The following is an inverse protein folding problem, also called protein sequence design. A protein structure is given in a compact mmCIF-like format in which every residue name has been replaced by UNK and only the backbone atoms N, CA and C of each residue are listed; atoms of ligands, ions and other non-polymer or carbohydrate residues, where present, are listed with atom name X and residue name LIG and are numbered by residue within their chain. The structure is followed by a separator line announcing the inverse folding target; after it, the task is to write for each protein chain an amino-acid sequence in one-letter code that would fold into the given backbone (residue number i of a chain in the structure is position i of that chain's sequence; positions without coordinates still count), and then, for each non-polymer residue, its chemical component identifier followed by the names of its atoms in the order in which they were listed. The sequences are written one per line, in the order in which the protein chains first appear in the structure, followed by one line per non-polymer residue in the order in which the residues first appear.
data_IF_417366131991
#
_entry.id   IF_417366131991
#
_cell.length_a   1.000
_cell.length_b   1.000
_cell.length_c   1.000
_cell.angle_alpha   90.00
_cell.angle_beta   90.00
_cell.angle_gamma   90.00
#
_symmetry.space_group_name_H-M   'P 1'
#
loop_
_entity.id
_entity.type
_entity.pdbx_description
1 polymer ?
#
# COMPACT_ATOMS: atom_id res chain seq x y z
N UNK A 1 -22.55 -16.41 -24.15
CA UNK A 1 -21.44 -17.32 -23.61
C UNK A 1 -20.33 -16.47 -23.91
N UNK A 2 -20.53 -15.30 -23.36
CA UNK A 2 -18.84 -14.37 -23.27
C UNK A 2 -18.31 -14.70 -22.30
N UNK A 3 -16.76 -15.33 -22.57
CA UNK A 3 -15.61 -15.50 -21.77
C UNK A 3 -15.43 -14.20 -21.04
N UNK A 4 -15.85 -13.36 -19.48
CA UNK A 4 -15.65 -12.89 -18.56
C UNK A 4 -14.17 -13.35 -18.15
N UNK A 5 -13.40 -11.71 -19.17
CA UNK A 5 -12.12 -11.05 -18.93
C UNK A 5 -12.09 -11.38 -17.55
N UNK A 6 -11.03 -11.77 -16.90
CA UNK A 6 -11.11 -11.81 -15.25
C UNK A 6 -11.22 -10.47 -14.84
N UNK A 7 -11.92 -9.85 -14.44
CA UNK A 7 -12.11 -8.36 -14.16
C UNK A 7 -10.97 -7.70 -13.04
N UNK A 8 -10.60 -6.65 -14.06
CA UNK A 8 -8.66 -6.96 -13.80
C UNK A 8 -8.85 -5.47 -12.66
N UNK A 9 -8.93 -5.87 -11.58
CA UNK A 9 -9.69 -5.16 -10.20
C UNK A 9 -8.35 -5.44 -9.09
N UNK A 10 -7.88 -5.31 -8.13
CA UNK A 10 -7.08 -5.81 -7.17
C UNK A 10 -7.91 -6.94 -6.44
N UNK A 11 -7.78 -7.99 -6.29
CA UNK A 11 -7.98 -9.03 -5.74
C UNK A 11 -7.08 -9.62 -3.95
N UNK A 12 -7.85 -8.68 -2.88
CA UNK A 12 -7.51 -8.70 -1.85
C UNK A 12 -7.18 -9.98 -0.57
N UNK A 13 -8.20 -11.03 -1.88
CA UNK A 13 -7.93 -12.49 -0.63
C UNK A 13 -6.58 -12.80 -0.94
N UNK A 14 -6.29 -12.92 -2.42
CA UNK A 14 -5.14 -13.54 -3.34
C UNK A 14 -3.83 -12.67 -2.75
N UNK A 15 -3.79 -11.57 -2.72
CA UNK A 15 -3.09 -10.97 -2.51
C UNK A 15 -2.57 -11.09 -0.35
N UNK A 16 -3.52 -11.11 0.31
CA UNK A 16 -3.52 -11.97 1.43
C UNK A 16 -2.79 -12.59 1.62
N UNK A 17 -2.91 -13.92 1.22
CA UNK A 17 -2.56 -15.52 0.95
C UNK A 17 -1.32 -15.17 0.47
N UNK A 18 -1.10 -14.32 -0.49
CA UNK A 18 0.20 -14.56 -0.72
C UNK A 18 1.32 -13.73 0.26
N UNK A 19 0.65 -12.25 0.56
CA UNK A 19 1.57 -11.46 1.34
C UNK A 19 1.54 -12.02 3.04
N UNK A 20 0.97 -12.26 3.91
CA UNK A 20 0.77 -12.99 4.80
C UNK A 20 2.01 -13.82 5.26
N UNK A 21 2.52 -15.21 4.49
CA UNK A 21 3.45 -15.75 4.71
C UNK A 21 4.97 -15.00 4.83
N UNK A 22 4.90 -14.21 3.45
CA UNK A 22 6.54 -13.43 3.66
C UNK A 22 6.21 -12.03 4.50
N UNK A 23 5.67 -11.65 5.26
CA UNK A 23 5.64 -11.02 6.45
C UNK A 23 5.71 -11.69 7.41
N UNK A 24 5.52 -12.95 7.74
CA UNK A 24 5.80 -13.97 8.61
C UNK A 24 4.03 -14.00 9.40
N UNK A 25 3.49 -13.45 8.90
CA UNK A 25 1.65 -13.01 9.65
C UNK A 25 1.36 -14.25 9.23
N UNK A 26 0.93 -14.53 10.56
CA UNK A 26 -0.38 -15.64 11.38
C UNK A 26 -1.68 -15.11 10.88
N UNK A 27 -3.12 -15.10 10.13
CA UNK A 27 -4.05 -14.52 9.89
C UNK A 27 -5.38 -15.45 10.30
N UNK A 28 -5.48 -15.13 11.66
CA UNK A 28 -6.68 -16.70 11.82
C UNK A 28 -8.06 -16.13 10.87
N UNK A 29 -8.73 -17.98 10.61
CA UNK A 29 -10.17 -17.73 9.99
C UNK A 29 -10.81 -16.62 10.43
N UNK A 30 -10.85 -15.82 11.73
CA UNK A 30 -12.11 -15.27 12.49
C UNK A 30 -11.40 -14.02 11.94
N UNK A 31 -10.14 -13.60 11.72
CA UNK A 31 -9.80 -12.28 11.53
C UNK A 31 -9.32 -11.86 10.15
N UNK A 32 -9.43 -12.99 8.98
CA UNK A 32 -9.54 -12.81 7.78
C UNK A 32 -10.76 -11.79 7.50
N UNK A 33 -11.99 -11.79 7.41
CA UNK A 33 -12.78 -11.08 7.07
C UNK A 33 -12.77 -9.65 7.10
N UNK A 34 -12.20 -9.20 8.57
CA UNK A 34 -11.92 -7.76 8.93
C UNK A 34 -10.72 -7.52 8.21
N UNK A 35 -9.28 -8.35 8.08
CA UNK A 35 -8.27 -7.93 6.97
C UNK A 35 -8.68 -8.13 5.71
N UNK A 36 -9.26 -8.63 4.92
CA UNK A 36 -9.91 -8.28 3.78
C UNK A 36 -10.71 -7.09 3.28
N UNK A 37 -11.42 -6.92 4.52
CA UNK A 37 -12.35 -5.24 4.26
C UNK A 37 -11.22 -4.03 4.81
N UNK A 38 -10.23 -4.13 5.44
CA UNK A 38 -9.21 -3.07 5.33
C UNK A 38 -8.39 -3.19 4.33
N UNK A 39 -7.80 -4.24 3.34
CA UNK A 39 -7.14 -4.72 2.42
C UNK A 39 -8.11 -3.79 1.18
N UNK A 40 -9.37 -3.88 1.06
CA UNK A 40 -10.03 -2.81 0.22
C UNK A 40 -10.20 -1.83 0.00
N UNK A 41 -10.25 -1.34 1.59
CA UNK A 41 -10.04 0.13 1.82
C UNK A 41 -8.71 0.58 1.55
N UNK A 42 -7.48 -0.08 2.15
CA UNK A 42 -5.77 0.60 1.49
C UNK A 42 -6.09 0.63 0.50
N UNK A 43 -6.84 -0.41 -0.45
CA UNK A 43 -6.49 -0.31 -2.14
C UNK A 43 -6.84 0.80 -2.94
N UNK A 44 -8.34 1.11 -1.98
CA UNK A 44 -9.07 2.77 -2.69
C UNK A 44 -8.17 3.87 -2.13
N UNK A 45 -7.97 3.58 -1.00
CA UNK A 45 -6.48 4.97 -0.95
C UNK A 45 -5.76 4.96 -1.54
N UNK A 46 -5.17 4.28 -1.93
CA UNK A 46 -4.28 4.01 -3.01
C UNK A 46 -4.14 4.50 -4.52
N UNK A 47 -5.43 4.65 -4.68
CA UNK A 47 -5.84 5.18 -6.00
C UNK A 47 -5.95 6.23 -5.89
N UNK A 48 -6.75 6.91 -4.72
CA UNK A 48 -6.79 8.22 -4.71
C UNK A 48 -5.06 9.08 -4.95
N UNK A 49 -4.38 8.60 -4.09
CA UNK A 49 -2.82 8.73 -3.94
C UNK A 49 -2.58 8.52 -5.64
N UNK A 50 -2.08 8.04 -6.02
CA UNK A 50 -1.95 7.18 -7.35
C UNK A 50 -2.42 8.05 -8.66
N UNK A 51 -3.62 8.76 -8.22
CA UNK A 51 -4.49 9.50 -9.35
C UNK A 51 -3.62 10.92 -9.23
N UNK A 52 -2.83 11.64 -7.65
CA UNK A 52 -2.56 12.32 -7.72
C UNK A 52 -1.50 13.16 -8.59
N UNK A 53 -1.46 14.55 -9.84
CA UNK A 53 -0.59 14.95 -10.32
C UNK A 53 0.40 15.02 -9.30
N UNK A 54 2.06 14.48 -9.70
CA UNK A 54 3.49 14.08 -9.36
C UNK A 54 4.19 14.52 -10.62
N UNK A 55 5.02 15.91 -10.57
CA UNK A 55 5.83 15.98 -11.70
C UNK A 55 7.15 14.55 -11.50
N UNK A 56 7.09 14.14 -12.62
CA UNK A 56 8.54 13.00 -12.37
C UNK A 56 9.59 13.31 -12.65
N UNK A 57 10.03 14.46 -12.25
CA UNK A 57 11.41 15.14 -12.53
C UNK A 57 10.66 15.72 -11.03
N UNK A 58 10.18 15.49 -10.25
CA UNK A 58 10.49 15.91 -8.53
C UNK A 58 9.91 14.47 -8.03
N UNK A 59 11.43 13.94 -7.31
CA UNK A 59 11.54 12.66 -6.64
C UNK A 59 11.84 13.24 -5.46
N UNK A 60 11.01 14.70 -4.74
CA UNK A 60 11.20 14.65 -3.54
C UNK A 60 10.53 13.76 -2.70
N UNK A 61 11.27 13.01 -1.62
CA UNK A 61 10.64 12.19 -0.89
C UNK A 61 10.09 13.00 -0.04
N UNK A 62 9.63 12.90 1.11
CA UNK A 62 8.93 13.53 1.99
C UNK A 62 10.55 13.17 3.22
N UNK A 63 10.57 14.55 3.96
CA UNK A 63 11.83 14.64 4.68
C UNK A 63 12.84 13.54 4.94
N UNK A 64 13.52 13.06 4.25
CA UNK A 64 14.18 12.07 4.79
C UNK A 64 15.03 12.26 6.00
N UNK A 65 15.44 11.32 6.80
CA UNK A 65 16.70 10.71 8.08
C UNK A 65 18.21 11.72 7.36
N UNK A 66 18.86 12.67 7.75
CA UNK A 66 20.32 13.20 7.67
C UNK A 66 21.27 12.99 8.28
N UNK A 67 22.15 11.83 8.70
CA UNK A 67 22.64 11.52 9.01
C UNK A 67 24.09 12.54 9.62
N UNK A 68 24.12 13.06 10.72
CA UNK A 68 24.96 13.96 11.12
C UNK A 68 24.60 15.32 11.18
N UNK A 69 23.76 15.98 10.63
CA UNK A 69 22.84 16.94 11.06
C UNK A 69 22.54 16.95 12.57
N UNK A 70 23.24 17.39 13.29
CA UNK A 70 22.34 18.16 14.99
C UNK A 70 22.09 19.37 14.33
N UNK A 71 21.11 19.77 14.40
CA UNK A 71 20.50 20.91 14.54
C UNK A 71 21.10 22.05 15.00
N UNK A 72 22.03 22.44 14.20
CA UNK A 72 22.98 23.82 14.29
C UNK A 72 21.82 25.21 14.29
N UNK A 73 22.34 26.00 15.83
CA UNK A 73 21.15 26.96 15.92
C UNK A 73 21.66 27.80 14.47
N UNK A 74 20.11 28.32 13.95
CA UNK A 74 19.86 29.63 13.16
C UNK A 74 20.58 30.72 13.77
N UNK A 75 21.83 31.25 13.58
CA UNK A 75 21.70 32.87 14.17
C UNK A 75 21.33 33.29 12.63
#
# INVERSE_FOLDING_TARGET
MSRTDPAGGFDAARHLDAMAPALGLTITDTQRPAVLQFLAIAHGMSEVVRAAPLDPASLELAPVFRPGVVRGEAS
#
